data_IF_855316324813
#
_entry.id   IF_855316324813
#
_cell.length_a   1.000
_cell.length_b   1.000
_cell.length_c   1.000
_cell.angle_alpha   90.00
_cell.angle_beta   90.00
_cell.angle_gamma   90.00
#
_symmetry.space_group_name_H-M   'P 1'
#
loop_
_entity.id
_entity.type
_entity.pdbx_description
1 polymer ?
#
# COMPACT_ATOMS: atom_id res chain seq x y z
N UNK A 1 14.44 -6.65 24.06
CA UNK A 1 13.23 -7.24 23.09
C UNK A 1 13.04 -6.77 21.77
N UNK A 2 12.82 -7.35 20.71
CA UNK A 2 13.08 -6.69 19.28
C UNK A 2 11.36 -6.60 18.93
N UNK A 3 10.99 -5.77 18.27
CA UNK A 3 9.44 -5.24 18.70
C UNK A 3 9.12 -6.00 17.46
N UNK A 4 7.44 -6.62 17.97
CA UNK A 4 6.61 -7.52 16.88
C UNK A 4 5.51 -6.85 16.43
N UNK A 5 5.27 -6.87 15.17
CA UNK A 5 3.75 -6.41 14.80
C UNK A 5 3.08 -7.57 14.06
N UNK A 6 2.29 -7.86 14.01
CA UNK A 6 1.49 -8.25 13.08
C UNK A 6 1.80 -7.95 12.08
N UNK A 7 1.39 -8.67 10.70
CA UNK A 7 2.13 -8.64 9.44
C UNK A 7 0.71 -7.81 8.41
N UNK A 8 -0.28 -8.46 9.13
CA UNK A 8 -1.77 -7.84 8.66
C UNK A 8 -1.71 -6.81 9.09
N UNK A 9 -1.46 -5.94 9.85
CA UNK A 9 -1.51 -4.54 9.93
C UNK A 9 -0.90 -3.45 9.20
N UNK A 10 0.40 -4.17 8.60
CA UNK A 10 1.00 -3.39 7.39
C UNK A 10 0.47 -3.46 6.27
N UNK A 11 0.43 -4.74 6.19
CA UNK A 11 -0.63 -4.82 4.57
C UNK A 11 -1.98 -4.11 4.61
N UNK A 12 -2.63 -3.85 5.72
CA UNK A 12 -4.08 -3.31 6.12
C UNK A 12 -3.72 -1.82 5.86
N UNK A 13 -2.16 -1.44 6.29
CA UNK A 13 -1.52 -0.06 6.27
C UNK A 13 -1.34 0.32 4.60
N UNK A 14 -0.62 -1.07 3.88
CA UNK A 14 -0.91 -0.44 2.05
C UNK A 14 -1.80 -0.69 1.63
N UNK A 15 -2.84 -1.27 2.12
CA UNK A 15 -4.14 -0.87 1.43
C UNK A 15 -4.75 0.29 1.21
N UNK A 16 -4.79 0.60 2.66
CA UNK A 16 -5.42 1.55 3.09
C UNK A 16 -5.01 3.15 2.48
N UNK A 17 -3.66 3.09 2.25
CA UNK A 17 -2.30 3.95 1.59
C UNK A 17 -2.88 4.76 0.78
N UNK A 18 -3.22 6.47 1.43
CA UNK A 18 -4.18 7.50 0.36
C UNK A 18 -3.21 8.60 0.40
N UNK A 19 -3.28 9.61 0.24
CA UNK A 19 -2.69 11.10 0.33
C UNK A 19 -3.93 11.69 1.59
N UNK A 20 -4.89 11.04 1.87
CA UNK A 20 -5.74 11.63 3.25
C UNK A 20 -5.08 11.47 4.08
N UNK A 21 -4.30 10.56 4.81
CA UNK A 21 -4.14 10.44 5.71
C UNK A 21 -2.84 9.78 5.84
N UNK A 22 -1.29 10.50 6.55
CA UNK A 22 -0.79 9.25 7.06
C UNK A 22 -0.41 8.62 7.94
N UNK A 23 -0.40 7.34 7.77
CA UNK A 23 -0.67 6.13 8.70
C UNK A 23 0.76 6.16 9.07
N UNK A 24 0.83 6.18 10.71
CA UNK A 24 2.21 5.68 11.56
C UNK A 24 1.69 4.41 12.77
N UNK A 25 2.35 3.75 12.84
CA UNK A 25 2.62 2.40 14.06
C UNK A 25 3.46 3.24 15.29
N UNK A 26 2.21 3.60 16.22
CA UNK A 26 2.96 3.95 17.48
C UNK A 26 3.57 2.37 18.01
N UNK A 27 4.77 2.68 18.64
CA UNK A 27 5.31 1.91 19.21
C UNK A 27 5.27 1.44 20.28
N UNK A 28 4.77 2.41 21.33
CA UNK A 28 4.47 2.34 22.88
C UNK A 28 2.94 1.68 22.60
N UNK A 29 2.46 2.25 22.13
CA UNK A 29 1.02 1.64 22.11
C UNK A 29 0.76 0.61 21.72
N UNK A 30 1.60 -0.34 20.43
CA UNK A 30 1.36 -0.88 19.61
C UNK A 30 -0.11 -0.69 18.50
N UNK A 31 -0.34 0.89 18.42
CA UNK A 31 -1.83 1.44 17.47
C UNK A 31 -1.13 1.57 16.05
N UNK A 32 -2.19 1.40 15.15
CA UNK A 32 -2.11 2.59 14.21
C UNK A 32 -2.52 4.12 14.77
N UNK A 33 -1.81 4.91 13.89
CA UNK A 33 -2.69 6.29 14.17
C UNK A 33 -2.37 7.00 12.74
N UNK A 34 -3.41 7.86 12.56
CA UNK A 34 -4.05 8.48 11.55
C UNK A 34 -3.56 10.18 11.50
N UNK A 35 -2.43 10.76 10.69
CA UNK A 35 -2.37 12.20 10.75
C UNK A 35 -3.24 12.55 9.99
N UNK A 36 -4.43 13.19 9.36
CA UNK A 36 -5.33 13.59 8.61
C UNK A 36 -4.54 14.83 7.45
N UNK A 37 -4.18 14.52 6.79
CA UNK A 37 -4.28 16.21 5.50
C UNK A 37 -5.08 17.05 5.71
N UNK A 38 -4.72 18.25 6.25
CA UNK A 38 -5.85 19.64 6.40
C UNK A 38 -6.20 20.22 4.97
N UNK A 39 -5.38 19.61 4.13
CA UNK A 39 -5.69 20.24 2.69
C UNK A 39 -6.92 19.03 1.85
N UNK A 40 -7.08 18.00 2.09
CA UNK A 40 -7.15 16.91 1.17
C UNK A 40 -8.53 16.17 2.41
N UNK A 41 -8.57 16.75 3.92
CA UNK A 41 -9.67 16.47 4.38
C UNK A 41 -10.42 17.33 5.45
N UNK A 42 -9.67 18.07 5.18
CA UNK A 42 -10.44 19.44 6.03
C UNK A 42 -10.28 19.23 7.71
N UNK A 43 -9.43 18.33 7.75
CA UNK A 43 -9.50 17.95 9.32
C UNK A 43 -7.88 18.12 9.97
N UNK A 44 -7.97 18.42 11.25
CA UNK A 44 -6.68 18.44 11.99
C UNK A 44 -7.03 17.58 13.04
N UNK A 45 -5.43 16.89 13.63
CA UNK A 45 -5.12 16.27 14.51
C UNK A 45 -4.35 16.98 15.27
N UNK A 46 -4.29 18.50 16.07
CA UNK A 46 -3.47 18.92 16.65
C UNK A 46 -2.74 18.44 17.81
N UNK A 47 -3.03 17.26 18.45
CA UNK A 47 -2.66 16.45 19.51
C UNK A 47 -1.80 15.59 19.17
N UNK A 48 -1.81 14.89 18.32
CA UNK A 48 -1.17 13.51 17.50
C UNK A 48 -0.31 14.65 16.88
N UNK A 49 -0.17 15.53 16.29
CA UNK A 49 0.84 16.22 15.09
C UNK A 49 1.52 17.05 16.21
N UNK A 50 1.42 17.37 17.00
CA UNK A 50 1.96 18.01 18.63
C UNK A 50 3.03 16.25 18.93
N UNK A 51 2.45 15.40 19.23
CA UNK A 51 3.22 14.27 19.93
C UNK A 51 4.05 13.65 18.76
N UNK A 52 3.80 13.50 17.37
CA UNK A 52 4.76 13.11 16.79
C UNK A 52 5.61 13.96 16.28
N UNK A 53 5.52 15.37 16.52
CA UNK A 53 7.02 16.15 16.77
C UNK A 53 7.72 16.32 17.78
N UNK A 54 7.31 15.83 19.53
CA UNK A 54 7.68 15.44 20.89
C UNK A 54 8.62 14.42 20.65
N UNK A 55 7.84 13.32 19.57
CA UNK A 55 8.40 11.93 20.28
C UNK A 55 8.54 11.04 19.47
N UNK A 56 9.11 11.73 17.65
CA UNK A 56 9.49 11.28 16.18
C UNK A 56 9.85 9.85 16.06
N UNK A 57 10.56 9.33 17.26
CA UNK A 57 11.50 7.92 17.06
C UNK A 57 10.18 6.92 18.08
N UNK A 58 9.23 7.25 18.36
CA UNK A 58 8.00 6.41 18.99
C UNK A 58 7.40 5.94 17.83
N UNK A 59 7.59 7.06 16.41
CA UNK A 59 6.35 6.57 15.23
C UNK A 59 6.67 5.86 14.12
N UNK A 60 6.29 5.10 13.65
CA UNK A 60 7.19 4.23 12.15
C UNK A 60 6.41 4.68 11.17
N UNK A 61 6.76 5.00 10.39
CA UNK A 61 5.87 5.63 9.10
C UNK A 61 5.50 4.34 8.12
N UNK A 62 4.20 3.90 7.78
CA UNK A 62 4.10 3.38 6.86
C UNK A 62 4.44 3.56 5.54
N UNK A 63 4.72 2.35 4.30
CA UNK A 63 4.55 2.96 3.29
C UNK A 63 3.50 3.79 2.80
N UNK A 64 3.74 4.87 2.40
CA UNK A 64 2.98 5.97 1.25
C UNK A 64 2.77 5.29 -0.06
N UNK A 65 1.57 5.34 -0.44
CA UNK A 65 1.22 5.02 -1.89
C UNK A 65 1.95 5.12 -3.19
N UNK A 66 2.70 6.35 -2.71
CA UNK A 66 4.03 6.41 -3.80
C UNK A 66 5.16 5.36 -3.75
N UNK A 67 5.95 5.09 -2.63
CA UNK A 67 6.62 3.96 -2.31
C UNK A 67 5.97 2.40 -2.50
N UNK A 68 4.69 2.37 -2.36
CA UNK A 68 4.06 1.32 -3.02
C UNK A 68 3.82 0.79 -4.49
N UNK A 69 3.83 1.93 -5.12
CA UNK A 69 4.16 1.85 -6.34
C UNK A 69 3.34 1.13 -7.25
N UNK A 70 1.87 1.43 -7.02
CA UNK A 70 0.94 0.43 -7.69
C UNK A 70 0.54 0.52 -9.20
N UNK A 71 1.31 0.93 -9.72
CA UNK A 71 1.54 1.04 -11.25
C UNK A 71 2.33 0.15 -11.61
N UNK A 72 3.29 -0.26 -11.13
CA UNK A 72 5.02 -1.58 -11.17
C UNK A 72 4.25 -2.25 -10.92
N UNK A 73 3.27 -2.94 -9.20
CA UNK A 73 2.20 -3.73 -9.69
C UNK A 73 1.86 -4.18 -10.72
N UNK A 74 0.56 -3.50 -11.27
CA UNK A 74 -0.05 -3.40 -12.55
C UNK A 74 1.03 -3.97 -13.58
N UNK A 75 1.88 -3.39 -14.00
CA UNK A 75 2.47 -3.66 -15.07
C UNK A 75 3.37 -4.86 -14.71
N UNK A 76 4.07 -5.64 -13.83
CA UNK A 76 4.80 -6.65 -13.40
C UNK A 76 4.05 -8.20 -13.59
N UNK A 77 2.61 -7.96 -13.43
CA UNK A 77 1.09 -8.57 -13.43
C UNK A 77 1.10 -9.07 -14.68
N UNK A 78 1.23 -7.93 -15.82
CA UNK A 78 0.91 -7.61 -17.04
C UNK A 78 2.49 -8.82 -17.57
N UNK A 79 3.47 -8.46 -16.92
CA UNK A 79 4.77 -9.20 -17.62
C UNK A 79 4.66 -10.53 -17.53
N UNK A 80 4.04 -10.94 -16.16
CA UNK A 80 4.10 -12.21 -15.49
C UNK A 80 2.95 -13.28 -16.33
N UNK A 81 2.33 -12.21 -17.28
CA UNK A 81 0.94 -13.23 -18.03
C UNK A 81 1.77 -14.42 -18.95
N UNK A 82 1.20 -15.21 -19.67
CA UNK A 82 1.30 -16.28 -20.81
C UNK A 82 1.21 -15.06 -21.67
N UNK A 83 1.91 -15.35 -22.96
CA UNK A 83 1.68 -14.30 -24.32
C UNK A 83 0.42 -15.02 -24.83
N UNK A 84 -0.28 -13.71 -25.43
CA UNK A 84 -1.56 -14.14 -25.39
C UNK A 84 -2.83 -12.41 -25.46
N UNK A 85 -3.80 -12.97 -26.08
CA UNK A 85 -4.77 -12.43 -26.50
C UNK A 85 -4.84 -10.98 -24.81
N UNK A 86 -5.35 -11.58 -23.51
CA UNK A 86 -5.32 -10.89 -22.47
C UNK A 86 -3.82 -10.07 -21.82
N UNK A 87 -2.54 -10.40 -22.04
CA UNK A 87 -1.33 -10.01 -22.02
C UNK A 87 -1.68 -8.78 -22.84
N UNK A 88 -1.66 -8.68 -24.18
CA UNK A 88 -2.19 -7.89 -25.34
C UNK A 88 -2.88 -6.77 -24.81
N UNK A 89 -3.97 -6.89 -24.26
CA UNK A 89 -5.05 -6.22 -24.20
C UNK A 89 -4.90 -5.29 -23.01
N UNK A 90 -4.21 -6.03 -21.62
CA UNK A 90 -4.02 -5.56 -20.44
C UNK A 90 -2.66 -4.29 -20.73
N UNK A 91 -1.66 -4.75 -21.41
CA UNK A 91 -0.33 -3.60 -21.85
C UNK A 91 -1.08 -2.76 -22.34
N UNK A 92 -1.98 -2.99 -23.44
CA UNK A 92 -2.68 -1.22 -23.86
C UNK A 92 -3.53 -0.96 -22.85
N UNK A 93 -4.32 -1.14 -22.00
CA UNK A 93 -4.98 -0.86 -21.18
C UNK A 93 -3.96 0.57 -19.82
N UNK A 94 -3.17 -0.49 -19.58
CA UNK A 94 -1.98 0.10 -18.47
C UNK A 94 -1.59 1.65 -19.29
N UNK A 95 -1.58 2.15 -20.26
CA UNK A 95 -0.79 3.12 -20.66
C UNK A 95 -1.69 4.18 -21.00
N UNK A 96 -0.76 5.29 -20.33
CA UNK A 96 -1.34 6.97 -20.30
C UNK A 96 -2.79 6.97 -19.41
N UNK A 97 -3.11 8.38 -19.56
CA UNK A 97 -4.28 8.62 -18.72
C UNK A 97 -5.40 7.78 -18.24
N UNK A 98 -5.54 7.55 -17.19
CA UNK A 98 -6.48 6.66 -16.67
C UNK A 98 -6.07 5.31 -16.96
N UNK A 99 -4.82 4.85 -16.98
CA UNK A 99 -4.68 3.36 -16.51
C UNK A 99 -5.23 2.19 -15.56
N UNK A 100 -5.61 2.59 -14.04
CA UNK A 100 -6.02 1.72 -13.36
C UNK A 100 -7.11 1.56 -13.52
N UNK A 101 -8.20 2.50 -14.60
CA UNK A 101 -9.63 2.40 -14.22
C UNK A 101 -10.17 1.60 -15.64
N UNK A 102 -8.74 1.81 -16.79
CA UNK A 102 -9.16 0.55 -17.52
C UNK A 102 -8.48 -0.67 -17.23
N UNK A 103 -7.35 -0.77 -16.84
CA UNK A 103 -7.16 -1.99 -16.19
C UNK A 103 -7.91 -2.87 -15.18
N UNK A 104 -8.60 -2.36 -14.58
CA UNK A 104 -9.63 -2.71 -13.68
C UNK A 104 -11.07 -3.08 -14.43
N UNK A 105 -11.49 -2.38 -15.53
CA UNK A 105 -12.40 -3.01 -16.66
C UNK A 105 -12.14 -4.12 -17.18
N UNK A 106 -10.68 -3.90 -17.97
CA UNK A 106 -10.02 -5.37 -18.61
C UNK A 106 -10.24 -6.66 -17.86
N UNK A 107 -9.30 -6.44 -16.77
CA UNK A 107 -9.34 -7.47 -16.06
C UNK A 107 -10.65 -8.34 -15.75
N UNK A 108 -12.16 -7.46 -15.44
CA UNK A 108 -13.16 -7.53 -15.66
C UNK A 108 -13.79 -8.54 -16.51
N UNK A 109 -13.50 -7.48 -17.84
CA UNK A 109 -13.90 -8.30 -19.15
C UNK A 109 -13.43 -9.73 -19.65
N UNK A 110 -11.82 -9.39 -18.98
CA UNK A 110 -11.40 -11.14 -19.08
C UNK A 110 -11.58 -12.14 -18.28
N UNK A 111 -12.58 -11.73 -17.22
CA UNK A 111 -12.23 -12.79 -16.62
C UNK A 111 -11.77 -13.49 -15.35
N UNK A 112 -10.34 -12.09 -15.12
CA UNK A 112 -9.07 -12.89 -14.79
C UNK A 112 -8.87 -11.72 -13.39
N UNK A 113 -10.41 -11.41 -12.85
CA UNK A 113 -9.90 -10.73 -11.34
C UNK A 113 -9.61 -11.17 -10.12
N UNK A 114 -9.97 -12.65 -10.17
CA UNK A 114 -8.99 -13.29 -9.04
C UNK A 114 -7.64 -13.64 -8.86
N UNK A 115 -7.63 -13.74 -10.42
CA UNK A 115 -5.78 -13.77 -10.55
C UNK A 115 -5.12 -12.35 -10.04
N UNK A 116 -5.84 -11.70 -10.55
CA UNK A 116 -4.79 -10.30 -10.34
C UNK A 116 -5.24 -9.39 -8.82
N UNK A 117 -6.39 -9.80 -7.96
CA UNK A 117 -6.12 -9.82 -6.49
C UNK A 117 -5.34 -10.82 -5.55
N UNK A 118 -4.86 -12.08 -6.19
CA UNK A 118 -3.91 -13.35 -5.64
C UNK A 118 -2.75 -12.28 -5.80
N UNK A 119 -2.30 -11.90 -6.95
CA UNK A 119 -1.27 -11.03 -7.43
C UNK A 119 -0.91 -9.67 -6.68
N UNK A 120 -1.97 -9.27 -6.77
CA UNK A 120 -1.72 -8.05 -5.62
C UNK A 120 -1.14 -8.24 -3.95
N UNK A 121 -2.53 -8.74 -3.80
CA UNK A 121 -2.06 -9.91 -2.58
C UNK A 121 -1.01 -10.19 -2.15
N UNK A 122 -0.17 -10.98 -2.99
CA UNK A 122 1.29 -11.56 -2.87
C UNK A 122 2.17 -10.23 -2.82
N UNK A 123 2.13 -9.17 -3.84
CA UNK A 123 2.95 -7.84 -3.84
C UNK A 123 2.58 -7.45 -2.56
N UNK A 124 1.76 -7.04 -2.05
CA UNK A 124 1.11 -6.56 -0.76
C UNK A 124 2.08 -6.88 0.94
N UNK A 125 1.86 -8.35 0.40
CA UNK A 125 2.69 -8.91 1.28
C UNK A 125 4.41 -9.01 1.11
N UNK A 126 4.56 -9.41 0.26
CA UNK A 126 6.04 -8.77 0.00
C UNK A 126 6.65 -7.50 0.51
N UNK A 127 5.83 -6.21 -0.20
CA UNK A 127 5.70 -4.92 0.19
C UNK A 127 6.27 -4.40 1.95
N UNK A 128 5.09 -5.09 2.66
CA UNK A 128 5.05 -5.67 4.11
C UNK A 128 5.97 -6.37 4.73
N UNK A 129 6.42 -7.38 4.33
CA UNK A 129 8.03 -7.90 5.02
C UNK A 129 9.45 -7.12 4.86
N UNK A 130 9.32 -6.65 3.58
CA UNK A 130 10.33 -5.31 3.17
C UNK A 130 10.74 -4.57 3.99
N UNK A 131 9.03 -3.58 4.50
CA UNK A 131 9.10 -2.69 5.44
C UNK A 131 9.33 -3.13 6.97
N UNK A 132 9.35 -4.41 7.18
CA UNK A 132 9.41 -5.10 8.39
C UNK A 132 11.09 -5.43 8.75
N UNK A 133 11.83 -5.83 7.74
CA UNK A 133 13.29 -5.92 7.72
C UNK A 133 13.88 -5.02 7.49
N UNK A 134 13.12 -3.05 6.47
CA UNK A 134 14.13 -2.07 7.11
C UNK A 134 13.49 -1.40 8.14
N UNK A 135 12.48 -1.91 8.93
CA UNK A 135 12.48 -1.23 10.57
C UNK A 135 13.46 -1.95 11.61
N UNK A 136 13.96 -3.02 11.03
CA UNK A 136 14.71 -4.38 12.30
C UNK A 136 13.13 -4.77 12.97
N UNK A 137 11.93 -4.71 12.70
CA UNK A 137 11.00 -5.12 12.97
C UNK A 137 10.17 -6.85 12.93
N UNK A 138 10.19 -7.81 14.27
CA UNK A 138 9.89 -8.75 13.95
C UNK A 138 8.70 -8.92 13.46
N UNK A 139 7.82 -9.63 12.93
CA UNK A 139 6.74 -9.94 12.25
C UNK A 139 5.96 -11.30 12.53
N UNK A 140 4.57 -11.77 13.13
CA UNK A 140 3.68 -12.92 13.13
C UNK A 140 2.74 -12.67 11.85
#
# INVERSE_FOLDING_TARGET
MRMKIKLQTVIDAIEQASDAYTMLYDTKTNETVYLPDVWITGETDEDLAELIEKEPERFLRFPTKYEIHEYSIMDSFVDDLPAGRIKSELAGAIRGKGAFRRFKQTIRFQGVEQLWYDYQANAYRELAERWCNENDIQFE
#
